data_IF_697474589102
#
_entry.id   IF_697474589102
#
_cell.length_a   1.000
_cell.length_b   1.000
_cell.length_c   1.000
_cell.angle_alpha   90.00
_cell.angle_beta   90.00
_cell.angle_gamma   90.00
#
_symmetry.space_group_name_H-M   'P 1'
#
loop_
_entity.id
_entity.type
_entity.pdbx_description
1 polymer ?
#
# COMPACT_ATOMS: atom_id res chain seq x y z
N UNK A 1 -3.02 -17.56 54.10
CA UNK A 1 -2.67 -17.90 52.46
C UNK A 1 -2.72 -16.34 51.65
N UNK A 2 -2.18 -15.60 51.04
CA UNK A 2 -2.46 -14.36 49.71
C UNK A 2 -1.87 -15.45 48.76
N UNK A 3 -3.42 -15.73 47.95
CA UNK A 3 -3.17 -15.35 46.47
C UNK A 3 -4.23 -14.15 46.54
N UNK A 4 -4.20 -13.23 44.90
CA UNK A 4 -4.21 -14.07 43.96
C UNK A 4 -3.09 -13.18 42.98
N UNK A 5 -2.92 -14.14 41.85
CA UNK A 5 -2.39 -13.57 40.39
C UNK A 5 -1.16 -12.49 40.07
N UNK A 6 -0.44 -12.53 40.16
CA UNK A 6 0.63 -11.87 38.54
C UNK A 6 -0.51 -10.95 38.03
N UNK A 7 -0.15 -9.66 38.11
CA UNK A 7 -0.69 -8.96 36.82
C UNK A 7 -0.66 -9.48 35.15
N UNK A 8 -1.88 -9.81 34.74
CA UNK A 8 -2.18 -10.46 33.86
C UNK A 8 -1.91 -9.53 32.60
N UNK A 9 -0.59 -10.05 32.15
CA UNK A 9 -0.22 -9.46 31.32
C UNK A 9 -1.04 -9.50 29.60
N UNK A 10 -1.51 -8.32 29.55
CA UNK A 10 -2.74 -7.69 28.76
C UNK A 10 -1.43 -7.19 27.43
N UNK A 11 -0.61 -7.22 28.11
CA UNK A 11 0.51 -6.18 26.92
C UNK A 11 1.22 -6.61 26.05
N UNK A 12 1.80 -8.37 25.98
CA UNK A 12 2.61 -8.82 24.98
C UNK A 12 1.50 -8.63 23.70
N UNK A 13 0.94 -8.96 23.72
CA UNK A 13 -0.19 -9.34 22.31
C UNK A 13 -0.57 -7.89 21.40
N UNK A 14 -0.06 -6.98 22.05
CA UNK A 14 0.00 -5.56 21.51
C UNK A 14 1.46 -5.22 20.70
N UNK A 15 2.25 -5.00 21.77
CA UNK A 15 3.70 -5.02 21.14
C UNK A 15 3.98 -6.02 19.83
N UNK A 16 3.53 -7.83 20.30
CA UNK A 16 4.14 -8.40 18.92
C UNK A 16 3.16 -7.73 17.58
N UNK A 17 1.94 -7.73 17.82
CA UNK A 17 1.33 -7.25 16.49
C UNK A 17 1.89 -6.09 15.77
N UNK A 18 2.03 -5.11 17.02
CA UNK A 18 2.24 -3.80 16.39
C UNK A 18 3.88 -3.72 15.29
N UNK A 19 4.85 -4.84 16.42
CA UNK A 19 6.26 -5.06 15.84
C UNK A 19 6.11 -5.95 14.15
N UNK A 20 4.84 -6.49 14.06
CA UNK A 20 4.56 -7.60 12.47
C UNK A 20 4.04 -6.13 11.62
N UNK A 21 3.18 -5.30 12.04
CA UNK A 21 3.05 -4.67 10.79
C UNK A 21 3.80 -3.25 10.63
N UNK A 22 4.58 -3.12 12.08
CA UNK A 22 6.09 -2.49 11.06
C UNK A 22 6.82 -3.24 10.10
N UNK A 23 7.16 -4.55 10.15
CA UNK A 23 7.89 -5.29 9.40
C UNK A 23 7.36 -5.23 8.01
N UNK A 24 6.00 -5.49 7.85
CA UNK A 24 5.02 -5.33 6.78
C UNK A 24 5.58 -3.86 5.94
N UNK A 25 5.22 -2.90 7.26
CA UNK A 25 5.57 -1.67 6.52
C UNK A 25 6.78 -1.45 6.05
N UNK A 26 8.08 -1.89 6.60
CA UNK A 26 9.12 -1.42 6.48
C UNK A 26 9.48 -2.38 5.16
N UNK A 27 8.89 -3.80 5.24
CA UNK A 27 8.95 -4.73 3.71
C UNK A 27 8.54 -3.85 2.21
N UNK A 28 7.54 -3.27 2.45
CA UNK A 28 6.81 -2.68 1.34
C UNK A 28 7.47 -1.39 0.90
N UNK A 29 8.08 -0.75 2.03
CA UNK A 29 8.47 0.78 1.54
C UNK A 29 9.96 0.57 0.84
N UNK A 30 10.94 -0.95 1.49
CA UNK A 30 11.98 -0.78 0.95
C UNK A 30 11.79 -1.59 -0.71
N UNK A 31 10.48 -2.47 -0.41
CA UNK A 31 10.36 -2.72 -1.82
C UNK A 31 9.81 -1.52 -2.89
N UNK A 32 9.08 -0.84 -2.88
CA UNK A 32 8.43 0.45 -3.07
C UNK A 32 10.01 1.48 -3.64
N UNK A 33 10.79 1.60 -2.43
CA UNK A 33 11.69 1.84 -2.93
C UNK A 33 12.65 1.73 -4.11
N UNK A 34 12.77 0.56 -4.28
CA UNK A 34 14.16 -0.40 -5.33
C UNK A 34 13.09 -0.43 -6.15
N UNK A 35 11.92 -0.60 -6.54
CA UNK A 35 11.03 -0.59 -7.60
C UNK A 35 11.17 0.79 -8.41
N UNK A 36 10.83 2.07 -7.63
CA UNK A 36 10.72 3.34 -7.98
C UNK A 36 12.46 3.68 -8.55
N UNK A 37 13.69 3.17 -7.99
CA UNK A 37 14.95 3.38 -8.37
C UNK A 37 15.31 2.49 -9.38
N UNK A 38 14.76 1.37 -9.93
CA UNK A 38 14.73 0.89 -11.21
C UNK A 38 14.51 1.29 -11.79
N UNK A 39 12.82 2.05 -11.63
CA UNK A 39 12.17 2.89 -12.97
C UNK A 39 13.16 4.17 -13.62
N UNK A 40 13.89 4.46 -12.48
CA UNK A 40 14.96 5.97 -13.27
C UNK A 40 14.78 6.66 -12.06
N UNK A 41 14.27 6.50 -10.79
CA UNK A 41 14.43 7.77 -9.57
C UNK A 41 15.34 8.00 -9.22
N UNK A 42 15.70 9.18 -9.14
CA UNK A 42 17.49 9.21 -8.14
C UNK A 42 16.62 8.60 -6.81
N UNK A 43 17.74 8.25 -6.01
CA UNK A 43 17.62 7.06 -4.66
C UNK A 43 17.02 8.46 -3.50
N UNK A 44 16.95 9.77 -3.37
CA UNK A 44 16.59 10.32 -2.67
C UNK A 44 14.88 10.65 -2.91
N UNK A 45 14.47 10.69 -3.97
CA UNK A 45 13.18 10.72 -4.85
C UNK A 45 12.53 9.40 -4.68
N UNK A 46 13.13 8.13 -4.82
CA UNK A 46 12.70 6.62 -4.55
C UNK A 46 11.83 6.48 -2.86
N UNK A 47 13.23 7.31 -2.61
CA UNK A 47 12.80 6.80 -0.94
C UNK A 47 11.69 8.04 -0.18
N UNK A 48 11.94 8.94 -0.70
CA UNK A 48 10.70 10.04 -0.77
C UNK A 48 9.34 9.29 -1.03
N UNK A 49 9.42 9.18 -2.37
CA UNK A 49 8.21 8.73 -2.94
C UNK A 49 7.88 7.26 -2.43
N UNK A 50 8.72 6.43 -1.62
CA UNK A 50 8.07 5.02 -1.16
C UNK A 50 7.63 5.69 -0.16
N UNK A 51 8.13 5.90 0.97
CA UNK A 51 7.76 6.42 2.35
C UNK A 51 5.94 7.06 2.10
N UNK A 52 5.96 8.00 1.43
CA UNK A 52 4.65 8.74 0.79
C UNK A 52 3.75 7.92 0.22
N UNK A 53 4.40 6.69 -0.47
CA UNK A 53 3.35 6.02 -1.16
C UNK A 53 2.57 4.48 -0.11
N UNK A 54 2.95 3.86 0.71
CA UNK A 54 3.14 2.96 1.14
C UNK A 54 1.70 3.72 2.91
N UNK A 55 2.23 4.98 2.98
CA UNK A 55 1.78 5.62 4.21
C UNK A 55 0.44 6.43 3.86
N UNK A 56 -0.38 6.39 2.44
CA UNK A 56 -1.23 6.68 1.50
C UNK A 56 -1.08 8.38 1.63
N UNK A 57 0.09 8.78 1.64
CA UNK A 57 0.40 10.56 2.03
C UNK A 57 0.11 11.75 1.13
N UNK A 58 0.67 11.05 -0.56
CA UNK A 58 0.78 11.65 -1.71
C UNK A 58 1.56 12.90 -1.59
N UNK A 59 2.62 13.14 -0.76
CA UNK A 59 3.56 13.71 -0.81
C UNK A 59 4.34 13.46 -1.70
N UNK A 60 5.42 14.21 -2.24
CA UNK A 60 6.17 14.15 -3.34
C UNK A 60 7.42 15.23 -3.18
N UNK A 61 8.57 14.78 -3.60
CA UNK A 61 9.98 16.05 -3.79
C UNK A 61 9.40 17.14 -4.92
N UNK A 62 8.84 16.76 -5.75
CA UNK A 62 8.64 17.54 -7.20
C UNK A 62 6.82 18.48 -6.73
N UNK A 63 7.50 19.70 -7.44
CA UNK A 63 5.83 20.24 -6.93
C UNK A 63 5.13 19.85 -7.89
N UNK A 64 4.98 19.03 -9.37
CA UNK A 64 4.24 18.65 -9.85
C UNK A 64 4.05 16.94 -9.36
N UNK A 65 4.63 16.57 -8.68
CA UNK A 65 4.28 15.28 -7.74
C UNK A 65 5.15 14.22 -8.39
N UNK A 66 4.26 13.13 -9.13
CA UNK A 66 4.49 12.16 -10.20
C UNK A 66 4.54 12.61 -11.49
N UNK A 67 3.64 13.79 -11.83
CA UNK A 67 3.61 14.08 -12.92
C UNK A 67 5.17 15.29 -13.93
N UNK A 68 5.98 14.86 -12.73
CA UNK A 68 7.26 15.33 -12.88
C UNK A 68 7.82 14.69 -13.79
N UNK A 69 8.13 13.19 -13.81
CA UNK A 69 8.82 11.85 -14.56
C UNK A 69 8.11 11.40 -15.86
N UNK A 70 6.74 12.04 -16.18
CA UNK A 70 6.03 11.91 -17.16
C UNK A 70 6.39 10.39 -17.72
N UNK A 71 6.07 8.91 -16.62
CA UNK A 71 6.60 8.04 -17.33
C UNK A 71 5.69 6.99 -16.59
N UNK A 72 5.27 6.06 -17.56
CA UNK A 72 3.57 5.14 -17.70
C UNK A 72 4.05 4.09 -16.64
N UNK A 73 5.55 3.84 -16.17
CA UNK A 73 6.22 2.77 -15.45
C UNK A 73 6.22 2.88 -14.48
N UNK A 74 6.47 4.25 -13.52
CA UNK A 74 6.45 4.78 -12.37
C UNK A 74 5.33 4.57 -12.01
N UNK A 75 4.42 5.78 -12.89
CA UNK A 75 2.70 5.76 -12.73
C UNK A 75 2.47 4.33 -12.04
N UNK A 76 2.79 3.29 -12.95
CA UNK A 76 1.80 1.48 -12.73
C UNK A 76 2.46 1.24 -11.72
N UNK A 77 4.01 1.33 -11.50
CA UNK A 77 4.19 0.94 -9.68
C UNK A 77 3.74 1.56 -8.42
N UNK A 78 3.66 2.99 -8.65
CA UNK A 78 2.80 4.00 -7.31
C UNK A 78 0.85 2.72 -7.35
N UNK A 79 0.80 2.93 -8.82
CA UNK A 79 -0.71 2.11 -8.61
C UNK A 79 -1.10 1.22 -8.04
N UNK A 80 -0.07 0.65 -8.32
CA UNK A 80 -0.05 -0.95 -7.49
C UNK A 80 0.69 -1.14 -6.24
N UNK A 81 1.69 -0.38 -5.68
CA UNK A 81 1.91 -0.32 -4.51
C UNK A 81 0.66 0.39 -3.83
N UNK A 82 -0.07 1.82 -3.72
CA UNK A 82 -0.94 1.93 -3.41
C UNK A 82 -2.48 0.89 -3.28
N UNK A 83 -2.41 0.27 -4.42
CA UNK A 83 -3.18 -0.73 -4.14
C UNK A 83 -3.18 -2.01 -3.24
N UNK A 84 -1.87 -2.24 -2.91
CA UNK A 84 -1.93 -3.11 -1.90
C UNK A 84 -1.65 -2.47 -0.58
N UNK A 85 -1.22 -1.14 -0.19
CA UNK A 85 -1.13 -0.68 0.87
C UNK A 85 -2.54 -0.20 1.51
N UNK A 86 -3.10 0.16 0.61
CA UNK A 86 -4.56 0.45 0.73
C UNK A 86 -5.62 -0.79 1.57
N UNK A 87 -5.23 -2.05 1.21
CA UNK A 87 -5.44 -3.12 1.76
C UNK A 87 -5.30 -3.22 3.16
N UNK A 88 -6.54 -3.82 3.87
CA UNK A 88 -6.10 -4.02 5.62
C UNK A 88 -5.29 -4.64 5.79
N UNK A 89 -3.88 -4.49 6.70
CA UNK A 89 -2.56 -4.93 6.89
C UNK A 89 -2.65 -6.15 7.60
N UNK A 90 -4.34 -6.40 8.33
CA UNK A 90 -3.74 -7.88 8.91
C UNK A 90 -4.27 -8.74 7.52
N UNK A 91 -4.63 -8.80 6.40
CA UNK A 91 -4.47 -9.71 5.18
C UNK A 91 -3.21 -10.11 4.86
N UNK A 92 -2.46 -9.11 4.74
CA UNK A 92 -0.72 -8.67 4.72
C UNK A 92 -0.38 -9.97 5.42
N UNK A 93 -0.42 -9.78 6.65
CA UNK A 93 0.00 -10.57 7.91
C UNK A 93 -0.60 -11.57 7.54
N UNK A 94 -2.06 -11.83 7.71
CA UNK A 94 -2.47 -13.72 7.37
C UNK A 94 -1.87 -14.25 6.39
N UNK A 95 -1.24 -13.83 5.03
CA UNK A 95 -0.70 -14.32 4.03
C UNK A 95 0.59 -14.65 4.55
N UNK A 96 1.38 -13.56 5.08
CA UNK A 96 2.64 -14.17 5.59
C UNK A 96 3.13 -15.00 7.08
N UNK A 97 2.08 -15.28 7.90
CA UNK A 97 1.82 -16.40 8.28
C UNK A 97 1.77 -17.43 7.92
N UNK A 98 1.42 -17.89 6.54
CA UNK A 98 1.43 -19.26 5.45
C UNK A 98 0.38 -18.99 5.20
N UNK A 99 -0.67 -18.52 5.46
CA UNK A 99 -1.90 -18.94 4.54
C UNK A 99 -2.17 -18.12 3.76
N UNK A 100 -3.05 -19.44 2.65
CA UNK A 100 -2.89 -18.88 1.47
C UNK A 100 -3.42 -17.65 0.79
N UNK A 101 -3.16 -16.91 -0.34
CA UNK A 101 -3.65 -16.00 -1.04
C UNK A 101 -5.50 -16.02 -1.06
N UNK A 102 -6.21 -16.99 -1.31
CA UNK A 102 -7.19 -17.12 -0.71
C UNK A 102 -7.86 -16.30 0.38
N UNK A 103 -7.24 -15.90 1.50
CA UNK A 103 -7.64 -14.93 2.60
C UNK A 103 -8.00 -13.50 1.88
N UNK A 104 -7.36 -13.01 1.04
CA UNK A 104 -8.08 -11.74 0.09
C UNK A 104 -9.55 -12.21 -0.04
N UNK A 105 -9.34 -13.24 -0.77
CA UNK A 105 -10.81 -13.18 -1.50
C UNK A 105 -12.12 -13.71 -0.68
N UNK A 106 -11.63 -14.24 0.40
CA UNK A 106 -12.73 -14.35 1.25
C UNK A 106 -13.56 -13.26 2.75
N UNK A 107 -12.37 -12.38 2.18
CA UNK A 107 -12.39 -10.86 2.79
C UNK A 107 -13.87 -10.07 2.51
N UNK A 108 -14.51 -9.73 2.56
CA UNK A 108 -15.69 -8.99 2.22
C UNK A 108 -15.25 -7.28 2.04
N UNK A 109 -14.52 -6.76 2.95
CA UNK A 109 -14.06 -5.25 2.81
C UNK A 109 -12.52 -5.57 1.56
N UNK A 110 -12.30 -6.40 1.54
CA UNK A 110 -11.42 -6.21 0.32
C UNK A 110 -11.63 -6.32 -0.53
N UNK A 111 -13.11 -7.01 -1.07
CA UNK A 111 -13.97 -7.43 -2.47
C UNK A 111 -14.20 -6.20 -2.30
N UNK A 112 -15.23 -5.54 -1.51
CA UNK A 112 -15.74 -4.29 -1.66
C UNK A 112 -14.50 -3.16 -1.93
N UNK A 113 -13.11 -2.96 -1.31
CA UNK A 113 -12.34 -2.21 -1.68
C UNK A 113 -11.91 -2.23 -3.21
N UNK A 114 -11.73 -3.27 -4.01
CA UNK A 114 -11.69 -3.76 -5.52
C UNK A 114 -12.49 -3.36 -6.00
N UNK A 115 -13.55 -3.84 -6.08
CA UNK A 115 -15.16 -3.28 -6.28
C UNK A 115 -15.17 -2.07 -6.95
N UNK A 116 -15.00 -1.32 -5.95
CA UNK A 116 -14.89 0.73 -5.55
C UNK A 116 -13.76 0.46 -6.40
N UNK A 117 -12.85 0.46 -6.53
CA UNK A 117 -11.37 0.92 -7.37
C UNK A 117 -11.38 0.69 -8.35
N UNK A 118 -11.90 -0.90 -9.26
CA UNK A 118 -12.48 -0.78 -10.60
C UNK A 118 -13.62 0.11 -10.95
N UNK A 119 -14.30 -0.19 -10.47
CA UNK A 119 -15.79 0.76 -10.65
C UNK A 119 -15.02 2.49 -11.13
N UNK A 120 -14.62 2.98 -9.85
CA UNK A 120 -13.65 4.45 -10.25
C UNK A 120 -13.08 4.37 -11.76
N UNK A 121 -12.08 3.45 -11.74
CA UNK A 121 -10.83 3.28 -12.82
C UNK A 121 -11.93 3.52 -14.26
N UNK A 122 -12.64 2.28 -14.38
CA UNK A 122 -13.93 2.36 -15.46
C UNK A 122 -14.27 3.59 -15.82
N UNK A 123 -14.64 4.22 -14.71
CA UNK A 123 -15.38 5.50 -14.51
C UNK A 123 -15.00 6.87 -15.20
N UNK A 124 -13.61 6.71 -14.94
CA UNK A 124 -12.70 7.78 -14.95
C UNK A 124 -11.99 7.79 -16.57
N UNK A 125 -12.23 6.46 -16.87
CA UNK A 125 -11.22 5.76 -18.12
C UNK A 125 -12.38 6.33 -19.09
N UNK A 126 -13.91 6.23 -18.94
CA UNK A 126 -14.83 6.41 -20.05
C UNK A 126 -15.07 7.79 -20.21
N UNK A 127 -14.70 8.86 -19.01
CA UNK A 127 -14.90 10.33 -19.10
C UNK A 127 -13.71 11.10 -19.60
N UNK A 128 -12.59 10.37 -19.49
CA UNK A 128 -11.55 10.85 -19.73
C UNK A 128 -11.47 10.90 -21.36
N UNK A 129 -11.92 9.59 -22.05
CA UNK A 129 -11.95 9.14 -23.58
C UNK A 129 -13.01 10.16 -24.24
N UNK A 130 -14.00 10.16 -23.35
CA UNK A 130 -15.90 10.81 -24.01
C UNK A 130 -15.14 11.91 -24.21
N UNK A 131 -14.30 12.76 -23.81
CA UNK A 131 -13.58 14.65 -23.63
C UNK A 131 -12.52 14.27 -24.61
N UNK A 132 -12.46 13.42 -25.22
CA UNK A 132 -10.74 13.12 -26.09
C UNK A 132 -9.38 13.94 -25.71
N UNK A 133 -9.15 14.01 -24.50
CA UNK A 133 -8.29 14.60 -23.04
C UNK A 133 -6.76 13.54 -24.09
N UNK A 134 -6.70 12.35 -24.61
CA UNK A 134 -6.17 11.67 -24.76
C UNK A 134 -6.08 11.23 -26.24
N UNK A 135 -5.06 11.87 -27.19
CA UNK A 135 -5.64 11.54 -28.41
C UNK A 135 -4.98 9.98 -28.85
N UNK A 136 -5.88 9.43 -29.48
CA UNK A 136 -5.81 8.11 -30.22
C UNK A 136 -4.11 8.10 -30.75
#
# INVERSE_FOLDING_TARGET
MPGPLKDNKMRPRIAETAKTLWLIYVLLTVACALALWGAGMSVFDAIGHSFSTIAIGGFSTHDASIGYYASPTINTIIAVFLLISGCNYGLHFALLSGRSLKVYGRDPEFRMFIFVQLTLVVVCTLVLWGHGVYKS
#
